data_IF_407727325631
#
_entry.id   IF_407727325631
#
_cell.length_a   1.000
_cell.length_b   1.000
_cell.length_c   1.000
_cell.angle_alpha   90.00
_cell.angle_beta   90.00
_cell.angle_gamma   90.00
#
_symmetry.space_group_name_H-M   'P 1'
#
loop_
_entity.id
_entity.type
_entity.pdbx_description
1 polymer ?
#
# COMPACT_ATOMS: atom_id res chain seq x y z
N UNK A 1 9.29 52.69 -30.77
CA UNK A 1 8.95 53.20 -29.17
C UNK A 1 9.80 52.68 -28.49
N UNK A 2 11.15 52.95 -27.75
CA UNK A 2 12.19 52.78 -26.95
C UNK A 2 11.95 52.26 -25.97
N UNK A 3 12.24 51.11 -25.21
CA UNK A 3 12.11 50.59 -23.65
C UNK A 3 13.64 50.63 -23.71
N UNK A 4 14.19 51.15 -22.52
CA UNK A 4 14.93 51.32 -22.05
C UNK A 4 14.92 51.05 -20.14
N UNK A 5 15.31 49.78 -20.21
CA UNK A 5 15.70 49.19 -18.56
C UNK A 5 16.81 49.57 -17.86
N UNK A 6 16.19 50.47 -16.65
CA UNK A 6 17.55 50.82 -15.82
C UNK A 6 18.31 49.92 -15.13
N UNK A 7 19.54 49.61 -15.32
CA UNK A 7 20.47 49.23 -14.61
C UNK A 7 20.70 49.86 -13.06
N UNK A 8 20.35 49.68 -12.41
CA UNK A 8 20.76 50.97 -11.22
C UNK A 8 20.09 50.28 -9.87
N UNK A 9 20.65 48.96 -9.25
CA UNK A 9 20.61 49.06 -7.98
C UNK A 9 21.20 47.48 -7.54
N UNK A 10 22.36 47.63 -7.80
CA UNK A 10 23.51 46.47 -7.01
C UNK A 10 24.48 46.56 -6.32
N UNK A 11 24.25 47.30 -6.07
CA UNK A 11 25.93 47.77 -6.00
C UNK A 11 26.00 48.59 -3.88
N UNK A 12 24.57 48.96 -3.63
CA UNK A 12 24.57 49.36 -2.22
C UNK A 12 24.53 48.15 -1.50
N UNK A 13 24.59 47.06 -1.00
CA UNK A 13 24.54 45.87 -0.17
C UNK A 13 25.70 45.25 0.25
N UNK A 14 26.87 45.74 -0.61
CA UNK A 14 28.00 45.25 0.22
C UNK A 14 29.36 46.04 1.28
N UNK A 15 28.71 47.35 1.46
CA UNK A 15 29.46 47.95 2.64
C UNK A 15 28.76 48.29 4.15
N UNK A 16 28.02 47.38 4.69
CA UNK A 16 27.75 47.39 5.73
C UNK A 16 28.87 46.03 6.94
N UNK A 17 29.63 45.21 6.69
CA UNK A 17 29.90 44.36 7.23
C UNK A 17 31.62 44.53 7.55
N UNK A 18 31.83 45.77 8.33
CA UNK A 18 33.18 46.05 8.82
C UNK A 18 33.06 46.88 10.11
N UNK A 19 33.29 46.01 11.25
CA UNK A 19 33.59 46.32 12.27
C UNK A 19 32.09 46.67 13.67
N UNK A 20 32.06 45.12 14.18
CA UNK A 20 31.55 45.02 15.53
C UNK A 20 32.53 44.33 16.47
N UNK A 21 33.04 44.78 17.57
CA UNK A 21 34.37 43.93 18.10
C UNK A 21 33.50 42.97 19.15
N UNK A 22 33.76 41.75 19.00
CA UNK A 22 33.17 40.82 20.07
C UNK A 22 33.46 41.10 21.30
N UNK A 23 32.40 42.03 22.57
CA UNK A 23 32.58 41.80 23.59
C UNK A 23 31.92 40.37 24.72
N UNK A 24 32.89 39.61 25.01
CA UNK A 24 31.99 38.42 25.61
C UNK A 24 31.36 39.24 27.10
N UNK A 25 30.46 39.05 27.58
CA UNK A 25 29.65 39.39 28.60
C UNK A 25 28.78 38.13 29.18
N UNK A 26 30.04 36.76 29.86
CA UNK A 26 28.97 35.64 30.57
C UNK A 26 27.62 36.39 30.95
N UNK A 27 26.89 35.99 30.61
CA UNK A 27 25.40 35.71 31.30
C UNK A 27 24.95 34.59 31.87
N UNK A 28 24.82 33.92 32.41
CA UNK A 28 24.66 32.66 32.84
C UNK A 28 23.03 33.11 33.30
N UNK A 29 22.28 33.06 32.43
CA UNK A 29 20.70 32.94 32.27
C UNK A 29 20.23 31.28 32.12
N UNK A 30 19.85 30.58 33.17
CA UNK A 30 19.39 29.31 32.96
C UNK A 30 17.81 29.58 31.92
N UNK A 31 17.90 29.89 30.75
CA UNK A 31 16.66 29.36 30.11
C UNK A 31 16.22 27.81 30.23
N UNK A 32 15.50 28.05 30.79
CA UNK A 32 14.58 26.57 30.69
C UNK A 32 13.93 26.64 29.30
N UNK A 33 14.32 25.18 28.47
CA UNK A 33 14.35 24.93 26.89
C UNK A 33 13.22 24.16 27.23
N UNK A 34 11.83 25.22 27.21
CA UNK A 34 10.87 24.31 26.85
C UNK A 34 11.01 23.41 25.39
N UNK A 35 11.15 22.67 25.61
CA UNK A 35 11.02 21.41 24.30
C UNK A 35 9.50 21.60 23.67
N UNK A 36 9.83 22.31 22.87
CA UNK A 36 8.89 22.20 21.70
C UNK A 36 8.40 20.73 21.24
N UNK A 37 7.14 20.79 21.72
CA UNK A 37 6.76 18.94 21.47
C UNK A 37 6.57 19.02 20.42
N UNK A 38 7.34 18.20 19.80
CA UNK A 38 7.22 17.62 18.60
C UNK A 38 6.07 17.14 18.21
N UNK A 39 5.50 17.37 17.40
CA UNK A 39 3.99 17.62 17.02
C UNK A 39 3.54 15.92 16.97
N UNK A 40 2.79 15.05 17.65
CA UNK A 40 2.80 13.43 17.12
C UNK A 40 2.30 13.07 15.60
N UNK A 41 3.36 12.32 15.37
CA UNK A 41 3.00 12.16 13.91
C UNK A 41 1.64 11.15 13.63
N UNK A 42 0.83 10.87 14.57
CA UNK A 42 -0.02 9.98 14.21
C UNK A 42 -1.47 10.77 15.22
N UNK A 43 -2.54 10.61 15.06
CA UNK A 43 -4.05 10.68 15.29
C UNK A 43 -4.94 9.83 15.80
N UNK A 44 -5.15 9.55 16.95
CA UNK A 44 -6.84 8.72 17.10
C UNK A 44 -8.13 9.64 16.54
N UNK A 45 -8.11 8.55 15.68
CA UNK A 45 -9.65 9.21 15.11
C UNK A 45 -10.80 8.09 14.83
N UNK A 46 -11.89 8.60 15.91
CA UNK A 46 -13.19 7.61 15.79
C UNK A 46 -14.22 8.03 15.01
N UNK A 47 -14.81 6.87 14.20
CA UNK A 47 -15.88 7.09 13.33
C UNK A 47 -17.22 6.15 13.71
N UNK A 48 -18.24 6.19 13.75
CA UNK A 48 -19.45 5.90 13.75
C UNK A 48 -19.77 5.20 12.63
N UNK A 49 -19.94 4.21 12.67
CA UNK A 49 -20.69 3.34 11.50
C UNK A 49 -21.74 2.41 11.80
N UNK A 50 -22.59 2.18 10.66
CA UNK A 50 -23.58 1.56 10.84
C UNK A 50 -23.85 0.01 11.50
N UNK A 51 -24.37 -0.41 12.20
CA UNK A 51 -24.75 -1.65 12.14
C UNK A 51 -25.97 -1.97 12.21
N UNK A 52 -25.96 -3.43 11.65
CA UNK A 52 -27.40 -4.02 11.05
C UNK A 52 -26.84 -5.54 11.62
N UNK A 53 -28.21 -5.87 12.00
CA UNK A 53 -28.39 -7.44 11.79
C UNK A 53 -28.65 -8.17 10.43
N UNK A 54 -28.15 -9.73 11.17
CA UNK A 54 -28.11 -10.42 10.06
C UNK A 54 -29.45 -10.61 8.50
N UNK A 55 -30.12 -10.26 9.44
CA UNK A 55 -31.77 -9.93 9.21
C UNK A 55 -31.90 -8.80 7.83
N UNK A 56 -30.71 -7.80 8.06
CA UNK A 56 -31.13 -6.44 7.38
C UNK A 56 -31.56 -4.98 8.27
N UNK A 57 -32.22 -5.65 9.50
CA UNK A 57 -32.74 -4.75 10.39
C UNK A 57 -31.80 -3.91 10.99
N UNK A 58 -31.67 -2.30 11.04
CA UNK A 58 -30.79 -1.58 11.84
C UNK A 58 -30.61 -2.13 13.12
N UNK A 59 -29.16 -1.93 13.47
CA UNK A 59 -29.09 -2.06 15.28
C UNK A 59 -28.54 -0.66 16.07
N UNK A 60 -28.53 0.05 15.83
CA UNK A 60 -27.83 0.91 15.98
C UNK A 60 -26.71 1.34 14.92
N UNK A 61 -25.27 1.96 16.16
CA UNK A 61 -23.78 2.41 15.35
C UNK A 61 -22.96 1.54 16.50
N UNK A 62 -21.92 1.09 15.48
CA UNK A 62 -20.51 1.02 16.35
C UNK A 62 -19.19 1.88 16.07
N UNK A 63 -18.56 2.31 16.88
CA UNK A 63 -17.59 2.51 17.22
C UNK A 63 -16.68 2.34 16.66
N UNK A 64 -15.74 3.00 15.30
CA UNK A 64 -14.16 2.57 14.82
C UNK A 64 -13.17 3.58 15.77
N UNK A 65 -12.37 3.18 16.86
CA UNK A 65 -11.17 4.02 16.87
C UNK A 65 -10.24 3.11 16.76
N UNK A 66 -9.68 3.63 15.62
CA UNK A 66 -8.23 3.31 15.23
C UNK A 66 -7.21 4.65 15.38
N UNK A 67 -5.43 4.35 15.74
CA UNK A 67 -4.61 5.09 15.64
C UNK A 67 -4.07 5.51 13.97
N UNK A 68 -4.31 6.73 13.65
CA UNK A 68 -4.26 6.84 12.25
C UNK A 68 -2.93 7.49 11.81
N UNK A 69 -2.26 7.58 10.76
CA UNK A 69 -1.39 8.51 10.30
C UNK A 69 -1.98 10.15 9.69
N UNK A 70 -1.37 11.22 10.45
CA UNK A 70 -1.99 12.33 9.63
C UNK A 70 -2.16 12.97 8.45
N UNK A 71 -3.38 13.22 8.35
CA UNK A 71 -3.93 13.52 6.80
C UNK A 71 -2.65 14.15 5.47
N UNK A 72 -2.07 15.02 6.20
CA UNK A 72 -0.42 15.26 4.82
C UNK A 72 0.02 14.01 4.81
N UNK A 73 0.34 13.26 6.16
CA UNK A 73 1.18 11.59 5.94
C UNK A 73 0.41 10.48 5.37
N UNK A 74 -0.63 10.75 5.10
CA UNK A 74 -1.41 9.12 5.28
C UNK A 74 -1.83 8.52 3.81
N UNK A 75 -1.90 9.37 2.71
CA UNK A 75 -1.69 8.76 1.26
C UNK A 75 -0.18 8.53 1.08
N UNK A 76 0.96 8.67 1.29
CA UNK A 76 1.56 8.66 1.28
C UNK A 76 2.21 6.78 2.06
N UNK A 77 1.78 6.92 3.39
CA UNK A 77 2.38 5.71 3.68
C UNK A 77 0.96 4.88 3.27
N UNK A 78 0.02 4.69 2.81
CA UNK A 78 -0.84 3.97 2.75
C UNK A 78 -0.14 3.62 1.10
N UNK A 79 0.32 5.01 0.19
CA UNK A 79 0.55 4.29 -1.24
C UNK A 79 1.71 3.33 -1.18
N UNK A 80 2.57 3.36 -0.39
CA UNK A 80 4.11 2.99 0.05
C UNK A 80 3.52 1.31 0.38
N UNK A 81 2.71 0.83 1.18
CA UNK A 81 2.33 -0.32 1.77
C UNK A 81 1.55 -1.16 0.23
N UNK A 82 0.89 -0.30 -0.61
CA UNK A 82 0.35 -0.74 -1.51
C UNK A 82 1.20 -1.01 -2.69
N UNK A 83 2.25 -0.27 -3.18
CA UNK A 83 3.67 -0.65 -3.63
C UNK A 83 4.11 -1.72 -3.56
N UNK A 84 4.22 -1.94 -2.23
CA UNK A 84 4.88 -3.17 -1.19
C UNK A 84 4.20 -4.62 -1.97
N UNK A 85 2.95 -4.25 -1.73
CA UNK A 85 2.40 -5.57 -1.60
C UNK A 85 2.01 -6.05 -2.82
N UNK A 86 2.27 -5.00 -3.90
CA UNK A 86 2.07 -5.69 -5.76
C UNK A 86 3.46 -5.87 -5.93
N UNK A 87 4.32 -5.32 -5.46
CA UNK A 87 5.69 -5.80 -5.86
C UNK A 87 6.30 -7.09 -4.70
N UNK A 88 5.79 -7.72 -4.17
CA UNK A 88 5.83 -9.24 -3.56
C UNK A 88 5.03 -10.26 -3.95
N UNK A 89 4.05 -9.37 -4.48
CA UNK A 89 3.19 -10.15 -5.31
C UNK A 89 3.50 -10.71 -6.72
N UNK A 90 4.59 -10.04 -6.89
CA UNK A 90 5.35 -10.75 -8.62
C UNK A 90 6.42 -11.72 -8.53
N UNK A 91 6.28 -12.56 -9.43
CA UNK A 91 7.23 -13.57 -8.98
C UNK A 91 8.47 -13.59 -9.98
N UNK A 92 8.62 -12.36 -10.74
CA UNK A 92 9.69 -12.37 -11.12
C UNK A 92 10.29 -12.91 -12.27
N UNK A 93 10.03 -14.21 -13.06
CA UNK A 93 9.96 -15.36 -13.53
C UNK A 93 10.75 -15.40 -15.32
N UNK A 94 10.64 -13.96 -15.47
CA UNK A 94 11.09 -13.73 -16.99
C UNK A 94 12.75 -13.82 -16.72
N UNK A 95 13.06 -14.41 -17.72
CA UNK A 95 14.01 -14.87 -18.49
C UNK A 95 14.36 -14.77 -19.79
N UNK A 96 16.07 -14.30 -20.07
CA UNK A 96 16.21 -14.45 -21.99
C UNK A 96 17.37 -15.20 -21.76
N UNK A 97 17.95 -15.83 -22.65
CA UNK A 97 19.06 -16.52 -23.13
C UNK A 97 19.90 -15.67 -23.42
N UNK A 98 21.60 -15.11 -23.06
CA UNK A 98 22.55 -14.71 -22.73
C UNK A 98 23.41 -15.31 -23.83
N UNK A 99 24.37 -14.71 -24.41
CA UNK A 99 25.48 -15.21 -25.63
C UNK A 99 26.07 -16.59 -24.96
N UNK A 100 26.58 -16.83 -23.46
CA UNK A 100 26.54 -17.97 -23.08
C UNK A 100 25.62 -18.66 -22.87
N UNK A 101 24.77 -18.71 -22.70
CA UNK A 101 23.87 -19.89 -22.43
C UNK A 101 23.07 -20.30 -23.46
N UNK A 102 22.77 -19.59 -24.94
CA UNK A 102 22.30 -20.08 -25.94
C UNK A 102 23.43 -21.31 -26.50
N UNK A 103 22.22 -22.57 -27.14
CA UNK A 103 23.09 -23.60 -27.41
C UNK A 103 23.79 -23.46 -28.67
N UNK A 104 24.95 -24.32 -28.78
CA UNK A 104 25.89 -23.69 -30.34
C UNK A 104 26.86 -22.61 -30.19
N UNK A 105 27.56 -22.64 -31.75
CA UNK A 105 28.56 -21.64 -31.68
C UNK A 105 29.87 -21.74 -31.05
N UNK A 106 30.42 -22.55 -30.67
CA UNK A 106 31.41 -22.56 -29.71
C UNK A 106 32.54 -22.17 -30.42
N UNK A 107 32.56 -22.33 -31.80
CA UNK A 107 34.31 -22.54 -33.29
C UNK A 107 33.66 -21.30 -33.80
N UNK A 108 34.51 -20.77 -33.98
CA UNK A 108 34.11 -19.35 -34.72
C UNK A 108 33.98 -19.85 -36.48
N UNK A 109 33.33 -18.95 -36.54
CA UNK A 109 32.06 -19.67 -38.13
C UNK A 109 32.86 -19.72 -39.60
N UNK A 110 34.15 -18.25 -39.48
CA UNK A 110 34.81 -18.56 -40.49
C UNK A 110 36.28 -17.43 -40.44
N UNK A 111 37.25 -17.96 -40.82
CA UNK A 111 38.88 -17.30 -40.94
C UNK A 111 38.27 -15.88 -40.71
N UNK A 112 39.30 -15.07 -40.25
CA UNK A 112 39.70 -13.32 -39.15
C UNK A 112 39.49 -12.60 -40.87
N UNK A 113 39.98 -12.95 -42.20
CA UNK A 113 40.25 -12.14 -43.13
C UNK A 113 40.23 -13.11 -44.09
N UNK A 114 39.68 -12.80 -45.78
CA UNK A 114 39.78 -13.77 -46.79
C UNK A 114 38.44 -14.09 -47.40
N UNK A 115 37.29 -14.00 -46.81
CA UNK A 115 35.87 -14.16 -46.80
C UNK A 115 35.26 -12.97 -47.63
N UNK A 116 35.22 -11.54 -47.49
CA UNK A 116 34.55 -11.09 -48.15
C UNK A 116 33.49 -10.81 -47.02
N UNK A 117 33.33 -11.38 -46.01
CA UNK A 117 31.86 -11.61 -45.23
C UNK A 117 32.51 -10.13 -43.69
N UNK A 118 31.52 -9.79 -43.29
CA UNK A 118 32.05 -8.93 -41.87
C UNK A 118 32.63 -10.06 -40.78
N UNK A 119 33.16 -9.53 -40.07
CA UNK A 119 33.90 -10.29 -38.57
C UNK A 119 33.33 -11.32 -37.96
N UNK A 120 33.24 -11.78 -37.69
CA UNK A 120 32.66 -12.80 -37.05
C UNK A 120 33.28 -14.18 -35.60
N UNK A 121 33.18 -13.33 -34.44
CA UNK A 121 33.49 -14.47 -33.56
C UNK A 121 32.94 -15.55 -33.11
N UNK A 122 31.28 -15.58 -33.02
CA UNK A 122 30.28 -16.93 -33.27
C UNK A 122 28.72 -16.38 -33.75
N UNK A 123 28.91 -17.00 -33.54
CA UNK A 123 27.10 -17.27 -34.09
C UNK A 123 26.05 -16.95 -33.49
N UNK A 124 26.59 -17.05 -31.89
CA UNK A 124 25.45 -16.97 -31.06
C UNK A 124 25.58 -15.28 -30.40
N UNK A 125 26.31 -14.81 -31.11
CA UNK A 125 26.46 -12.69 -31.29
C UNK A 125 24.76 -12.55 -31.13
N UNK A 126 24.40 -11.21 -30.28
CA UNK A 126 23.44 -10.72 -30.16
C UNK A 126 23.07 -9.92 -31.93
N UNK A 127 23.66 -9.58 -32.55
CA UNK A 127 23.44 -9.66 -33.97
C UNK A 127 23.20 -9.84 -34.67
N UNK A 128 22.79 -11.52 -34.36
CA UNK A 128 22.52 -12.63 -35.51
C UNK A 128 21.30 -12.87 -35.02
N UNK A 129 20.36 -13.68 -36.09
CA UNK A 129 18.57 -14.25 -35.95
C UNK A 129 19.26 -15.53 -35.22
N UNK A 130 18.90 -15.77 -33.80
CA UNK A 130 19.03 -17.02 -33.11
C UNK A 130 20.05 -16.86 -31.94
N UNK A 131 20.73 -16.25 -32.05
CA UNK A 131 21.69 -15.25 -30.99
C UNK A 131 21.42 -14.68 -29.66
N UNK A 132 22.22 -15.03 -28.88
CA UNK A 132 21.58 -14.50 -27.10
C UNK A 132 21.37 -13.37 -27.21
N UNK A 133 20.55 -12.67 -26.21
CA UNK A 133 20.25 -11.33 -25.64
C UNK A 133 21.13 -10.54 -24.49
N UNK A 134 21.94 -9.47 -24.50
CA UNK A 134 22.61 -9.24 -24.38
C UNK A 134 22.38 -8.31 -22.76
N UNK A 135 21.31 -7.66 -22.61
CA UNK A 135 20.74 -7.37 -21.18
C UNK A 135 19.03 -7.45 -21.35
N UNK A 136 19.30 -8.67 -21.20
CA UNK A 136 17.64 -8.93 -21.28
C UNK A 136 17.06 -9.67 -19.53
N UNK A 137 15.84 -9.52 -19.82
CA UNK A 137 15.34 -9.70 -18.36
C UNK A 137 15.74 -11.31 -17.80
N UNK A 138 16.37 -10.97 -16.34
CA UNK A 138 16.41 -12.48 -15.21
C UNK A 138 15.89 -12.57 -14.47
N UNK A 139 15.83 -13.71 -14.00
CA UNK A 139 14.90 -13.76 -12.70
C UNK A 139 15.42 -13.31 -11.84
N UNK A 140 14.49 -12.75 -10.93
CA UNK A 140 15.26 -11.59 -10.03
C UNK A 140 13.95 -11.42 -8.38
N UNK A 141 14.29 -11.52 -7.23
CA UNK A 141 13.57 -11.49 -6.59
C UNK A 141 13.10 -9.84 -6.66
N UNK A 142 12.02 -9.15 -6.29
CA UNK A 142 11.11 -8.58 -6.67
C UNK A 142 11.04 -7.36 -5.26
N UNK A 143 10.90 -8.63 -3.97
CA UNK A 143 10.32 -8.01 -2.95
C UNK A 143 11.09 -6.83 -2.30
N UNK A 144 9.95 -5.94 -1.62
CA UNK A 144 10.58 -4.68 -0.89
C UNK A 144 10.06 -5.29 0.64
N UNK A 145 10.54 -4.75 1.53
CA UNK A 145 10.84 -4.52 3.11
C UNK A 145 10.00 -3.49 3.56
N UNK A 146 8.84 -3.14 4.59
CA UNK A 146 8.77 -2.22 5.09
C UNK A 146 8.43 -2.49 6.45
N UNK A 147 8.57 -1.72 7.09
CA UNK A 147 9.11 -1.54 9.11
C UNK A 147 7.48 -1.83 9.61
N UNK A 148 7.62 -3.05 10.22
CA UNK A 148 6.20 -3.61 11.05
C UNK A 148 5.18 -2.64 11.83
N UNK A 149 5.49 -1.81 11.90
CA UNK A 149 4.70 -0.59 12.96
C UNK A 149 4.21 0.50 11.78
N UNK A 150 5.28 0.20 11.01
CA UNK A 150 4.69 1.34 8.88
C UNK A 150 3.61 0.91 8.72
N UNK A 151 3.94 -0.68 8.56
CA UNK A 151 2.83 -1.41 7.67
C UNK A 151 1.26 -1.41 8.56
N UNK A 152 1.08 -1.34 9.90
CA UNK A 152 -0.02 -1.86 10.91
C UNK A 152 -0.31 -0.11 10.72
N UNK A 153 0.20 0.72 10.40
CA UNK A 153 -0.36 2.57 10.77
C UNK A 153 -0.47 2.63 9.18
N UNK A 154 -0.36 2.51 8.41
CA UNK A 154 -1.04 1.97 6.81
C UNK A 154 -2.31 1.44 6.97
N UNK A 155 -2.26 0.23 7.80
CA UNK A 155 -3.62 -0.95 7.58
C UNK A 155 -4.73 -0.07 8.50
N UNK A 156 -4.50 0.55 9.53
CA UNK A 156 -5.28 1.09 10.52
C UNK A 156 -5.74 2.63 9.79
N UNK A 157 -5.06 3.10 8.90
CA UNK A 157 -4.79 4.44 7.90
C UNK A 157 -6.00 4.19 6.86
N UNK A 158 -5.63 2.90 5.84
CA UNK A 158 -6.58 2.44 4.97
C UNK A 158 -8.20 1.79 5.69
N UNK A 159 -8.67 1.16 6.54
CA UNK A 159 -10.13 1.21 6.73
C UNK A 159 -10.18 2.19 7.65
N UNK A 160 -10.27 2.96 8.28
CA UNK A 160 -10.42 4.38 8.82
C UNK A 160 -11.07 5.14 7.66
N UNK A 161 -10.20 5.42 5.97
CA UNK A 161 -10.67 6.36 5.32
C UNK A 161 -11.66 5.21 4.70
N UNK A 162 -12.05 3.54 4.98
CA UNK A 162 -13.35 3.21 4.41
C UNK A 162 -14.49 3.00 5.14
N UNK A 163 -14.05 3.70 6.34
CA UNK A 163 -15.52 3.86 7.48
C UNK A 163 -16.44 4.45 6.81
N UNK A 164 -16.85 4.82 6.06
CA UNK A 164 -17.91 6.04 5.44
C UNK A 164 -18.46 5.05 4.59
N UNK A 165 -17.68 4.15 3.99
CA UNK A 165 -18.41 2.92 3.20
C UNK A 165 -18.66 1.49 3.56
N UNK A 166 -18.41 1.71 5.21
CA UNK A 166 -18.06 0.57 5.89
C UNK A 166 -19.50 -0.15 6.79
N UNK A 167 -19.92 -1.24 6.73
CA UNK A 167 -21.67 -2.19 7.15
C UNK A 167 -20.80 -2.89 8.11
N UNK A 168 -21.29 -2.77 9.60
CA UNK A 168 -21.43 -3.72 10.51
C UNK A 168 -22.28 -4.26 10.54
N UNK A 169 -21.91 -6.06 10.39
CA UNK A 169 -23.07 -6.89 10.88
C UNK A 169 -22.93 -7.89 11.75
N UNK A 170 -24.07 -7.98 12.64
CA UNK A 170 -24.22 -8.77 13.73
C UNK A 170 -24.37 -10.16 13.29
N UNK A 171 -23.78 -11.08 13.61
CA UNK A 171 -23.99 -12.65 13.55
C UNK A 171 -23.76 -13.29 12.06
N UNK A 172 -22.92 -12.96 11.08
CA UNK A 172 -22.23 -13.41 9.65
C UNK A 172 -22.06 -14.82 10.10
N UNK A 173 -20.91 -15.22 11.50
CA UNK A 173 -20.90 -16.71 11.35
C UNK A 173 -21.84 -17.71 11.65
N UNK A 174 -23.00 -16.88 12.00
CA UNK A 174 -23.76 -17.77 12.99
C UNK A 174 -25.12 -18.40 11.89
N UNK A 175 -25.28 -16.81 11.00
CA UNK A 175 -26.30 -16.44 9.99
C UNK A 175 -25.83 -18.00 9.06
N UNK A 176 -24.85 -18.07 8.55
CA UNK A 176 -24.45 -18.62 7.53
C UNK A 176 -24.29 -19.94 7.92
N UNK A 177 -25.84 -20.57 7.45
CA UNK A 177 -25.32 -22.33 8.10
C UNK A 177 -25.36 -22.92 6.87
N UNK A 178 -25.71 -22.21 5.81
CA UNK A 178 -25.39 -23.48 4.52
C UNK A 178 -24.71 -22.77 3.23
N UNK A 179 -23.42 -23.73 2.31
CA UNK A 179 -22.66 -22.90 1.94
C UNK A 179 -23.38 -22.56 0.32
N UNK A 180 -24.23 -21.64 0.47
CA UNK A 180 -24.82 -21.28 -0.74
C UNK A 180 -24.61 -20.05 -1.03
N UNK A 181 -23.57 -19.86 -2.17
CA UNK A 181 -23.64 -18.48 -2.52
C UNK A 181 -24.87 -17.73 -3.06
N UNK A 182 -26.06 -18.11 -3.57
CA UNK A 182 -27.38 -17.65 -3.69
C UNK A 182 -27.40 -16.81 -2.38
N UNK A 183 -27.60 -17.51 -1.01
CA UNK A 183 -28.13 -17.12 0.40
C UNK A 183 -27.27 -16.01 0.62
N UNK A 184 -26.16 -16.37 0.11
CA UNK A 184 -25.12 -15.04 1.04
C UNK A 184 -25.35 -13.80 0.25
N UNK A 185 -26.10 -14.10 -1.50
CA UNK A 185 -26.46 -12.65 -1.92
C UNK A 185 -27.13 -12.21 -1.48
N UNK A 186 -28.32 -12.92 -1.12
CA UNK A 186 -29.49 -12.39 -0.85
C UNK A 186 -29.30 -12.03 0.78
N UNK A 187 -28.42 -12.46 1.30
CA UNK A 187 -28.16 -11.52 2.77
C UNK A 187 -27.71 -10.25 2.36
N UNK A 188 -26.45 -10.30 1.45
CA UNK A 188 -25.36 -9.12 1.00
C UNK A 188 -26.69 -7.73 0.79
N UNK A 189 -27.77 -8.57 0.10
CA UNK A 189 -28.31 -7.34 -0.64
C UNK A 189 -29.64 -6.51 0.56
N UNK A 190 -29.55 -7.70 1.52
CA UNK A 190 -30.61 -7.06 2.83
C UNK A 190 -30.02 -6.69 3.81
N UNK A 191 -28.31 -6.47 3.51
CA UNK A 191 -27.60 -5.34 4.22
C UNK A 191 -27.22 -3.93 3.24
N UNK A 192 -27.51 -4.06 2.14
CA UNK A 192 -27.68 -2.33 1.34
C UNK A 192 -26.50 -2.96 0.08
N UNK A 193 -26.03 -3.76 -0.32
CA UNK A 193 -24.79 -3.77 -1.02
C UNK A 193 -25.62 -4.70 -2.10
N UNK A 194 -24.97 -4.06 -3.20
CA UNK A 194 -25.63 -4.32 -4.68
C UNK A 194 -24.01 -5.25 -5.13
N UNK A 195 -23.95 -6.39 -5.18
CA UNK A 195 -22.98 -7.93 -5.17
C UNK A 195 -22.62 -7.14 -6.70
N UNK A 196 -23.96 -7.22 -7.93
CA UNK A 196 -23.47 -7.43 -9.11
C UNK A 196 -22.94 -6.04 -10.05
N UNK A 197 -22.83 -5.09 -8.76
CA UNK A 197 -21.98 -3.40 -9.31
C UNK A 197 -20.98 -2.93 -8.85
N UNK A 198 -21.37 -3.55 -7.33
CA UNK A 198 -20.45 -3.16 -6.12
C UNK A 198 -19.26 -4.18 -5.69
N UNK A 199 -17.82 -4.08 -5.69
CA UNK A 199 -16.80 -4.75 -5.00
C UNK A 199 -16.83 -4.37 -3.60
N UNK A 200 -17.24 -5.64 -3.15
CA UNK A 200 -17.55 -5.63 -1.33
C UNK A 200 -16.15 -6.86 -0.88
N UNK A 201 -15.91 -6.28 -0.26
CA UNK A 201 -15.01 -6.72 1.17
C UNK A 201 -15.19 -7.21 2.39
N UNK A 202 -15.39 -8.47 2.86
CA UNK A 202 -16.45 -8.80 4.05
C UNK A 202 -14.79 -9.51 5.25
N UNK A 203 -15.17 -8.48 5.89
CA UNK A 203 -14.26 -9.40 6.96
C UNK A 203 -14.61 -9.85 8.04
N UNK A 204 -14.23 -10.96 8.38
CA UNK A 204 -14.72 -11.58 9.57
C UNK A 204 -13.93 -11.97 10.74
N UNK A 205 -13.95 -12.47 11.74
CA UNK A 205 -12.64 -13.43 12.94
C UNK A 205 -13.62 -14.73 13.04
N UNK A 206 -12.37 -15.65 12.93
CA UNK A 206 -12.42 -17.19 12.75
C UNK A 206 -13.95 -17.58 11.70
N UNK A 207 -14.32 -17.17 10.59
CA UNK A 207 -14.70 -17.81 9.73
C UNK A 207 -15.20 -19.02 9.47
N UNK A 208 -16.37 -19.77 9.43
CA UNK A 208 -16.72 -21.19 9.52
C UNK A 208 -16.25 -21.25 7.82
N UNK A 209 -16.17 -22.31 7.57
CA UNK A 209 -16.28 -22.75 5.70
C UNK A 209 -17.34 -22.63 5.13
N UNK A 210 -18.71 -22.78 5.25
CA UNK A 210 -19.36 -22.59 4.82
C UNK A 210 -19.32 -20.88 4.73
N UNK A 211 -18.93 -20.01 5.47
CA UNK A 211 -18.96 -18.56 4.86
C UNK A 211 -18.09 -18.30 3.57
N UNK A 212 -16.71 -19.03 3.79
CA UNK A 212 -15.69 -19.31 2.45
C UNK A 212 -15.81 -19.79 1.43
N UNK A 213 -16.93 -21.04 1.68
CA UNK A 213 -17.43 -21.44 0.66
C UNK A 213 -18.43 -20.74 0.10
N UNK A 214 -18.89 -19.96 0.60
CA UNK A 214 -20.10 -19.31 -0.19
C UNK A 214 -19.72 -18.47 -0.85
N UNK A 215 -18.86 -18.04 -0.63
CA UNK A 215 -18.16 -16.32 -1.16
C UNK A 215 -17.28 -16.95 -2.39
N UNK A 216 -16.26 -17.66 -2.15
CA UNK A 216 -15.49 -17.83 -2.85
C UNK A 216 -15.32 -17.88 -4.61
N UNK A 217 -17.23 -17.95 -5.07
CA UNK A 217 -17.49 -18.09 -6.44
C UNK A 217 -17.83 -16.99 -6.88
N UNK A 218 -17.96 -16.03 -6.20
CA UNK A 218 -18.86 -14.43 -6.15
C UNK A 218 -17.72 -13.79 -7.11
N UNK A 219 -17.74 -13.46 -8.20
CA UNK A 219 -16.25 -12.65 -8.59
C UNK A 219 -15.80 -11.17 -8.16
N UNK A 220 -17.19 -10.25 -7.42
CA UNK A 220 -16.98 -9.37 -6.65
C UNK A 220 -16.93 -9.43 -5.22
N UNK A 221 -16.83 -10.56 -4.80
CA UNK A 221 -16.76 -10.29 -3.45
C UNK A 221 -15.58 -11.04 -3.02
N UNK A 222 -14.70 -10.52 -2.14
CA UNK A 222 -13.52 -11.08 -1.27
C UNK A 222 -14.07 -11.36 0.22
N UNK A 223 -13.80 -12.26 0.69
CA UNK A 223 -13.61 -12.42 2.14
C UNK A 223 -11.86 -13.35 2.12
N UNK A 224 -11.90 -12.12 3.49
CA UNK A 224 -10.47 -12.16 4.18
C UNK A 224 -11.22 -12.16 5.83
N UNK A 225 -10.13 -13.45 6.40
CA UNK A 225 -10.23 -13.45 7.94
C UNK A 225 -9.28 -12.21 8.33
N UNK A 226 -10.05 -11.81 9.29
CA UNK A 226 -9.25 -10.42 10.37
C UNK A 226 -7.78 -10.40 10.21
N UNK A 227 -7.07 -11.98 10.27
CA UNK A 227 -6.04 -11.75 10.25
C UNK A 227 -4.68 -11.91 9.26
N UNK A 228 -5.41 -11.98 7.53
CA UNK A 228 -5.46 -12.23 6.60
C UNK A 228 -5.58 -10.94 5.92
N UNK A 229 -5.78 -9.46 6.39
CA UNK A 229 -6.16 -7.96 5.88
C UNK A 229 -5.35 -7.83 5.19
N UNK A 230 -5.81 -7.34 3.92
CA UNK A 230 -4.74 -6.82 2.54
C UNK A 230 -5.50 -5.32 2.46
N UNK A 231 -4.44 -4.51 2.23
CA UNK A 231 -4.39 -2.78 2.27
C UNK A 231 -5.25 -2.59 0.80
N UNK A 232 -4.25 -3.39 -0.18
CA UNK A 232 -5.21 -3.36 -1.36
C UNK A 232 -6.86 -3.76 -1.62
N UNK A 233 -7.20 -5.02 -1.30
CA UNK A 233 -8.54 -5.25 -1.01
C UNK A 233 -9.35 -4.06 -0.46
N UNK A 234 -8.95 -3.75 1.15
CA UNK A 234 -9.67 -3.10 1.39
C UNK A 234 -9.98 -1.90 0.76
N UNK A 235 -8.63 -1.30 -0.37
CA UNK A 235 -8.94 0.21 -1.30
C UNK A 235 -9.70 -0.01 -2.13
N UNK A 236 -9.50 -1.24 -2.69
CA UNK A 236 -10.66 -1.39 -4.06
C UNK A 236 -11.74 -2.05 -3.84
N UNK A 237 -12.19 -1.58 -2.28
CA UNK A 237 -13.58 -2.41 -1.96
C UNK A 237 -14.45 -1.27 -2.30
N UNK A 238 -15.46 -1.00 -2.69
CA UNK A 238 -16.96 -0.11 -2.71
C UNK A 238 -17.50 0.12 -1.54
N UNK A 239 -17.73 -1.32 -1.24
CA UNK A 239 -18.25 -1.44 0.20
C UNK A 239 -17.25 -2.39 1.00
N UNK A 240 -17.10 -2.12 2.65
CA UNK A 240 -16.90 -2.99 3.67
C UNK A 240 -17.56 -3.51 4.44
N UNK A 241 -17.77 -4.82 4.41
CA UNK A 241 -18.72 -5.68 5.26
C UNK A 241 -17.74 -6.16 6.59
N UNK A 242 -18.50 -5.65 7.79
CA UNK A 242 -17.30 -6.32 8.76
C UNK A 242 -18.18 -7.14 10.03
N UNK A 243 -17.78 -8.07 10.34
CA UNK A 243 -18.46 -8.26 11.58
C UNK A 243 -18.07 -8.36 12.79
N UNK A 244 -19.54 -8.08 13.74
CA UNK A 244 -18.60 -7.58 14.75
C UNK A 244 -17.72 -8.02 15.95
N UNK A 245 -17.10 -9.15 16.02
CA UNK A 245 -16.01 -9.84 16.72
C UNK A 245 -15.07 -9.18 15.91
N UNK A 246 -15.03 -9.36 14.18
CA UNK A 246 -14.29 -8.62 13.85
C UNK A 246 -13.28 -6.98 14.13
N UNK A 247 -14.58 -5.90 14.56
CA UNK A 247 -14.80 -5.03 14.55
C UNK A 247 -13.99 -5.12 15.95
N UNK A 248 -14.46 -5.25 16.82
CA UNK A 248 -14.20 -5.40 18.31
C UNK A 248 -12.48 -6.10 17.92
N UNK A 249 -12.01 -6.90 17.97
CA UNK A 249 -10.62 -7.41 17.21
C UNK A 249 -9.64 -6.12 16.41
N UNK A 250 -10.52 -5.19 16.05
CA UNK A 250 -9.45 -4.50 15.39
C UNK A 250 -9.27 -2.89 15.91
N UNK A 251 -10.78 -3.02 16.60
CA UNK A 251 -10.28 -1.45 17.53
C UNK A 251 -9.17 -2.42 19.00
N UNK A 252 -9.21 -3.58 19.26
CA UNK A 252 -7.95 -4.26 20.45
C UNK A 252 -6.60 -4.46 19.87
N UNK A 253 -6.51 -4.21 18.28
CA UNK A 253 -5.58 -4.37 17.85
C UNK A 253 -4.65 -3.09 17.34
N UNK A 254 -5.24 -1.84 16.44
CA UNK A 254 -5.15 -0.62 16.18
C UNK A 254 -5.52 0.22 16.88
N UNK A 255 -6.33 0.34 18.24
CA UNK A 255 -6.31 1.34 18.34
C UNK A 255 -5.43 2.25 19.41
N UNK A 256 -5.26 3.07 19.98
CA UNK A 256 -4.41 4.09 20.45
C UNK A 256 -3.79 3.34 21.10
N UNK A 257 -4.06 2.55 22.44
CA UNK A 257 -3.26 1.30 23.58
C UNK A 257 -3.17 0.01 22.73
N UNK A 258 -3.98 -0.39 21.00
CA UNK A 258 -3.94 -2.00 20.59
C UNK A 258 -2.23 -2.09 20.77
N UNK A 259 -2.50 -3.32 20.47
CA UNK A 259 -1.30 -4.61 20.42
C UNK A 259 -0.09 -4.03 19.43
N UNK A 260 -1.08 -3.69 18.18
CA UNK A 260 -0.14 -3.46 17.29
C UNK A 260 1.35 -2.32 17.54
N UNK A 261 1.00 -1.25 18.52
CA UNK A 261 1.93 -0.39 19.09
C UNK A 261 3.05 -0.76 20.05
N UNK A 262 3.08 -1.80 20.84
CA UNK A 262 3.68 -2.44 21.70
C UNK A 262 5.04 -3.07 21.18
#
# INVERSE_FOLDING_TARGET
>A
MSFTASTANMQSLCASFRGQSLNNKTATSSAATTRRATPSKFCVNAASVGKVKFDGSSNGEANLDLKVARNEVAKGIVHKYVVMVRQNARRGTASTLTKSEVRGGGRKPYKQKGTGNARLGSKRSPLLPGGGVTFGPKPKDWSIKMNKKERRLAMATAIQSAASSMIVVDGINSGVTVPKSKAFQDALKSWGVNVNDEKTYVITKDAPKEVELATRNMARVVHADITKLNVYDVLNADKVVVDEAALGYLNDFYGAAGRAWA
#
